data_IF_443861481130
#
_entry.id   IF_443861481130
#
_cell.length_a   1.000
_cell.length_b   1.000
_cell.length_c   1.000
_cell.angle_alpha   90.00
_cell.angle_beta   90.00
_cell.angle_gamma   90.00
#
_symmetry.space_group_name_H-M   'P 1'
#
loop_
_entity.id
_entity.type
_entity.pdbx_description
1 polymer ?
#
# COMPACT_ATOMS: atom_id res chain seq x y z
N UNK A 1 -17.32 10.34 37.52
CA UNK A 1 -16.68 10.73 36.13
C UNK A 1 -15.89 9.97 35.51
N UNK A 2 -14.93 9.12 35.75
CA UNK A 2 -13.68 8.50 35.07
C UNK A 2 -13.75 6.96 34.83
N UNK A 3 -15.21 6.30 35.50
CA UNK A 3 -15.11 4.69 35.34
C UNK A 3 -15.43 4.03 34.35
N UNK A 4 -16.93 4.95 33.47
CA UNK A 4 -17.45 4.56 32.60
C UNK A 4 -16.96 4.94 31.37
N UNK A 5 -16.74 5.93 31.04
CA UNK A 5 -16.24 6.91 29.76
C UNK A 5 -14.89 6.60 29.40
N UNK A 6 -13.56 5.77 30.16
CA UNK A 6 -12.61 5.29 30.09
C UNK A 6 -12.58 4.13 29.10
N UNK A 7 -13.51 3.20 29.10
CA UNK A 7 -13.46 1.56 28.79
C UNK A 7 -14.13 2.42 26.76
N UNK A 8 -14.86 2.87 27.34
CA UNK A 8 -15.90 3.55 25.60
C UNK A 8 -14.94 4.04 24.77
N UNK A 9 -13.90 5.47 25.14
CA UNK A 9 -12.93 6.13 24.68
C UNK A 9 -12.14 5.28 24.15
N UNK A 10 -11.49 3.95 24.86
CA UNK A 10 -10.24 3.28 24.53
C UNK A 10 -11.00 2.00 22.88
N UNK A 11 -12.12 1.73 23.32
CA UNK A 11 -12.80 0.88 22.43
C UNK A 11 -12.99 1.82 20.84
N UNK A 12 -13.50 2.63 20.49
CA UNK A 12 -13.45 3.79 19.77
C UNK A 12 -11.98 4.02 19.13
N UNK A 13 -10.60 4.27 19.87
CA UNK A 13 -9.56 4.82 19.64
C UNK A 13 -9.11 3.32 19.01
N UNK A 14 -9.44 2.34 19.12
CA UNK A 14 -8.72 0.99 19.26
C UNK A 14 -9.47 0.66 17.63
N UNK A 15 -11.06 0.86 17.21
CA UNK A 15 -11.48 1.05 15.91
C UNK A 15 -10.64 2.37 14.86
N UNK A 16 -10.77 3.52 15.73
CA UNK A 16 -10.34 4.08 14.90
C UNK A 16 -8.67 3.60 14.11
N UNK A 17 -7.60 3.02 15.14
CA UNK A 17 -6.36 2.49 14.69
C UNK A 17 -6.66 1.29 13.63
N UNK A 18 -7.37 0.59 14.09
CA UNK A 18 -7.41 -0.19 13.20
C UNK A 18 -7.76 0.17 11.74
N UNK A 19 -8.95 0.94 11.18
CA UNK A 19 -9.26 1.91 9.94
C UNK A 19 -8.33 2.32 9.45
N UNK A 20 -7.21 3.12 10.36
CA UNK A 20 -6.00 3.76 9.62
C UNK A 20 -4.92 2.95 9.15
N UNK A 21 -4.64 2.04 9.87
CA UNK A 21 -4.01 0.98 9.74
C UNK A 21 -4.60 0.03 8.54
N UNK A 22 -5.76 -0.43 8.17
CA UNK A 22 -5.79 -1.03 7.18
C UNK A 22 -5.76 0.16 6.12
N UNK A 23 -6.22 1.16 6.03
CA UNK A 23 -5.92 2.68 5.01
C UNK A 23 -4.24 2.26 4.52
N UNK A 24 -3.44 2.64 5.87
CA UNK A 24 -2.33 2.57 5.35
C UNK A 24 -1.95 1.34 4.52
N UNK A 25 -2.01 0.02 5.23
CA UNK A 25 -1.89 -1.36 4.44
C UNK A 25 -2.32 -1.11 3.01
N UNK A 26 -3.71 -0.66 2.28
CA UNK A 26 -3.78 -0.38 1.36
C UNK A 26 -2.83 0.14 0.29
N UNK A 27 -2.28 1.28 0.85
CA UNK A 27 -1.55 2.59 0.15
C UNK A 27 -0.27 1.94 -0.44
N UNK A 28 0.06 1.19 1.06
CA UNK A 28 1.48 -0.05 0.90
C UNK A 28 1.26 -0.35 0.02
N UNK A 29 0.35 -1.84 -0.23
CA UNK A 29 -0.14 -2.19 -1.44
C UNK A 29 -0.21 -2.07 -2.84
N UNK A 30 -0.13 -0.68 -3.44
CA UNK A 30 -0.49 0.11 -4.53
C UNK A 30 1.13 0.43 -4.29
N UNK A 31 1.47 1.12 -3.90
CA UNK A 31 3.58 1.80 -4.04
C UNK A 31 4.25 0.13 -3.58
N UNK A 32 4.00 -0.83 -3.15
CA UNK A 32 4.59 -1.98 -3.53
C UNK A 32 4.89 -3.03 -5.26
N UNK A 33 3.20 -2.53 -5.71
CA UNK A 33 3.00 -2.75 -6.72
C UNK A 33 3.58 -2.22 -8.05
N UNK A 34 3.57 -0.94 -7.96
CA UNK A 34 3.98 0.20 -8.46
C UNK A 34 5.66 -0.25 -8.80
N UNK A 35 6.52 0.31 -7.42
CA UNK A 35 7.53 -0.59 -7.77
C UNK A 35 8.15 -1.88 -8.32
N UNK A 36 7.02 -2.55 -7.74
CA UNK A 36 7.53 -4.32 -8.90
C UNK A 36 7.24 -4.05 -10.12
N UNK A 37 6.24 -3.34 -10.56
CA UNK A 37 6.21 -2.87 -12.07
C UNK A 37 7.30 -2.04 -12.33
N UNK A 38 7.55 -1.05 -11.95
CA UNK A 38 8.55 -0.59 -12.04
C UNK A 38 9.88 -1.24 -12.82
N UNK A 39 10.20 -2.07 -11.66
CA UNK A 39 11.92 -2.81 -11.41
C UNK A 39 11.20 -4.08 -12.51
N UNK A 40 9.80 -4.52 -13.20
CA UNK A 40 9.69 -5.30 -14.05
C UNK A 40 10.28 -4.55 -15.49
N UNK A 41 9.90 -3.30 -16.00
CA UNK A 41 10.05 -2.69 -17.33
C UNK A 41 11.54 -2.69 -16.97
N UNK A 42 12.16 -1.96 -15.96
CA UNK A 42 13.71 -1.49 -16.12
C UNK A 42 14.08 -3.16 -16.15
N UNK A 43 14.17 -4.09 -15.77
CA UNK A 43 14.06 -5.68 -16.19
C UNK A 43 14.35 -5.62 -17.93
N UNK A 44 13.52 -5.33 -18.63
CA UNK A 44 13.16 -5.73 -19.58
C UNK A 44 14.75 -4.74 -20.58
N UNK A 45 14.87 -3.70 -19.99
CA UNK A 45 15.70 -3.09 -20.95
C UNK A 45 16.95 -3.12 -20.53
N UNK A 46 16.98 -4.21 -19.33
CA UNK A 46 18.64 -4.85 -18.63
C UNK A 46 18.96 -6.26 -19.51
N UNK A 47 17.63 -6.89 -19.73
CA UNK A 47 17.53 -8.14 -20.48
C UNK A 47 17.89 -7.49 -22.30
N UNK A 48 17.23 -6.69 -22.48
CA UNK A 48 17.84 -6.24 -24.25
C UNK A 48 19.21 -6.08 -24.57
N UNK A 49 19.96 -5.11 -23.42
CA UNK A 49 21.20 -4.73 -23.21
C UNK A 49 22.22 -5.95 -22.86
N UNK A 50 22.25 -6.46 -22.29
CA UNK A 50 22.75 -8.46 -21.88
C UNK A 50 22.72 -8.91 -23.22
N UNK A 51 21.21 -8.62 -24.18
CA UNK A 51 20.90 -10.01 -25.04
C UNK A 51 21.33 -9.35 -26.69
N UNK A 52 21.71 -7.83 -26.09
CA UNK A 52 22.39 -6.83 -27.08
C UNK A 52 24.14 -7.37 -27.50
N UNK A 53 24.34 -7.68 -26.44
CA UNK A 53 26.50 -7.75 -26.13
C UNK A 53 26.45 -9.16 -26.28
N UNK A 54 25.37 -9.89 -26.31
CA UNK A 54 26.14 -11.45 -26.17
C UNK A 54 26.04 -11.86 -28.31
N UNK A 55 24.66 -11.17 -28.54
CA UNK A 55 24.83 -10.80 -29.80
C UNK A 55 25.91 -10.28 -30.52
N UNK A 56 26.72 -9.22 -30.21
CA UNK A 56 28.04 -8.99 -30.98
C UNK A 56 29.59 -9.29 -30.80
N UNK A 57 29.00 -10.12 -29.31
CA UNK A 57 30.38 -11.19 -29.10
C UNK A 57 30.47 -11.84 -29.81
N UNK A 58 29.17 -12.45 -30.25
CA UNK A 58 29.24 -13.56 -31.49
C UNK A 58 29.23 -13.35 -32.56
N UNK A 59 29.34 -12.05 -32.66
CA UNK A 59 29.94 -11.46 -34.10
C UNK A 59 31.43 -11.09 -34.52
N UNK A 60 31.60 -11.29 -33.14
CA UNK A 60 33.34 -10.93 -32.60
C UNK A 60 34.01 -12.22 -33.10
N UNK A 61 33.58 -12.76 -32.54
CA UNK A 61 33.71 -14.39 -32.48
C UNK A 61 33.53 -15.38 -34.30
N UNK A 62 32.77 -14.71 -35.07
CA UNK A 62 32.93 -15.31 -36.37
C UNK A 62 33.72 -14.37 -36.81
N UNK A 63 34.09 -13.46 -36.87
CA UNK A 63 34.97 -12.19 -37.77
C UNK A 63 36.62 -12.91 -37.24
N UNK A 64 36.21 -13.42 -36.07
CA UNK A 64 37.89 -14.11 -35.83
C UNK A 64 38.26 -15.39 -36.32
N UNK A 65 36.87 -16.15 -36.24
CA UNK A 65 36.79 -17.04 -37.32
C UNK A 65 37.44 -17.06 -38.50
N UNK A 66 36.77 -15.83 -39.22
CA UNK A 66 36.93 -15.81 -40.61
C UNK A 66 38.52 -15.80 -40.32
N UNK A 67 38.78 -14.79 -39.68
CA UNK A 67 40.06 -13.69 -39.67
C UNK A 67 41.13 -14.96 -39.77
N UNK A 68 41.31 -15.87 -39.29
CA UNK A 68 41.73 -17.44 -38.89
C UNK A 68 41.96 -18.31 -40.38
N UNK A 69 41.06 -18.39 -41.29
CA UNK A 69 40.66 -19.02 -42.75
C UNK A 69 41.68 -17.85 -43.81
N UNK A 70 41.18 -16.84 -43.63
CA UNK A 70 41.91 -15.92 -44.48
C UNK A 70 43.82 -15.60 -44.20
N UNK A 71 43.89 -16.15 -42.89
CA UNK A 71 45.35 -16.12 -42.62
C UNK A 71 46.07 -17.36 -42.89
N UNK A 72 45.43 -18.72 -42.85
CA UNK A 72 45.99 -19.89 -43.84
C UNK A 72 45.19 -20.45 -45.18
N UNK A 73 45.04 -19.44 -45.95
CA UNK A 73 44.34 -19.55 -46.94
C UNK A 73 44.45 -18.06 -47.74
N UNK A 74 45.50 -17.82 -47.95
CA UNK A 74 45.43 -16.21 -48.86
C UNK A 74 44.53 -15.71 -50.06
N UNK A 75 44.57 -17.32 -51.03
CA UNK A 75 43.48 -16.81 -52.00
C UNK A 75 41.92 -16.98 -51.67
N UNK A 76 41.69 -17.33 -50.51
CA UNK A 76 40.34 -16.80 -50.34
C UNK A 76 39.69 -15.60 -49.65
N UNK A 77 40.44 -14.98 -49.50
CA UNK A 77 40.24 -13.51 -49.40
C UNK A 77 39.05 -12.56 -50.01
N UNK A 78 38.94 -12.87 -50.96
CA UNK A 78 37.65 -12.34 -51.42
C UNK A 78 36.24 -12.64 -50.89
N UNK A 79 35.85 -14.55 -51.47
CA UNK A 79 35.07 -15.08 -50.73
C UNK A 79 34.86 -14.74 -49.50
N UNK A 80 35.78 -14.63 -48.13
CA UNK A 80 35.86 -13.95 -47.12
C UNK A 80 35.12 -12.76 -46.74
N UNK A 81 35.31 -12.14 -47.52
CA UNK A 81 34.84 -10.70 -47.64
C UNK A 81 33.30 -10.56 -47.78
N UNK A 82 33.06 -11.29 -49.03
CA UNK A 82 31.73 -11.53 -49.40
C UNK A 82 30.87 -12.27 -48.09
N UNK A 83 31.45 -13.39 -47.07
CA UNK A 83 30.69 -13.83 -46.01
C UNK A 83 30.78 -13.24 -45.04
N UNK A 84 31.66 -12.08 -44.82
CA UNK A 84 31.72 -11.09 -43.46
C UNK A 84 30.56 -10.02 -43.96
N UNK A 85 30.38 -9.79 -44.94
CA UNK A 85 29.18 -8.40 -45.29
C UNK A 85 28.18 -9.04 -45.55
N UNK A 86 27.61 -10.63 -45.67
CA UNK A 86 26.40 -10.94 -45.51
C UNK A 86 26.42 -11.36 -44.44
N UNK A 87 27.52 -11.56 -43.14
CA UNK A 87 26.87 -11.97 -41.62
C UNK A 87 26.79 -10.58 -40.90
N UNK A 88 27.37 -9.75 -41.56
CA UNK A 88 27.68 -8.70 -40.68
C UNK A 88 25.53 -7.67 -40.99
N UNK A 89 25.52 -8.12 -42.58
CA UNK A 89 24.11 -7.48 -42.49
C UNK A 89 23.04 -8.09 -41.92
N UNK A 90 23.35 -9.64 -41.53
CA UNK A 90 22.34 -10.38 -40.99
C UNK A 90 22.39 -10.08 -39.27
N UNK A 91 23.19 -10.12 -38.75
CA UNK A 91 23.60 -9.25 -37.31
C UNK A 91 22.94 -7.99 -37.28
N UNK A 92 23.30 -6.95 -37.97
CA UNK A 92 22.23 -6.04 -37.90
C UNK A 92 20.87 -5.79 -38.02
N UNK A 93 20.37 -6.52 -39.10
CA UNK A 93 18.49 -6.81 -39.04
C UNK A 93 18.42 -7.34 -37.37
N UNK A 94 19.26 -8.45 -37.06
CA UNK A 94 18.51 -9.00 -35.99
C UNK A 94 18.67 -7.97 -35.02
N UNK A 95 19.81 -7.25 -34.64
CA UNK A 95 20.00 -6.38 -33.57
C UNK A 95 18.80 -5.17 -33.60
N UNK A 96 18.78 -4.88 -34.76
CA UNK A 96 17.68 -3.52 -35.22
C UNK A 96 16.08 -4.22 -34.93
N UNK A 97 15.85 -5.30 -35.35
CA UNK A 97 14.34 -5.94 -35.49
C UNK A 97 14.38 -6.15 -33.54
N UNK A 98 15.28 -6.44 -32.86
CA UNK A 98 15.39 -6.71 -31.62
C UNK A 98 15.19 -5.68 -30.73
N UNK A 99 15.69 -4.34 -31.31
CA UNK A 99 15.73 -3.23 -30.10
C UNK A 99 14.06 -2.82 -30.29
N UNK A 100 13.86 -2.43 -31.72
CA UNK A 100 12.68 -1.89 -32.26
C UNK A 100 11.89 -3.00 -31.27
N UNK A 101 11.56 -4.49 -31.16
CA UNK A 101 10.61 -4.82 -30.39
C UNK A 101 11.10 -4.85 -28.84
N UNK A 102 12.07 -4.76 -28.07
CA UNK A 102 11.98 -3.87 -27.03
C UNK A 102 11.53 -3.01 -26.75
N UNK A 103 11.88 -1.94 -27.26
CA UNK A 103 11.66 -0.60 -27.17
C UNK A 103 9.76 -0.25 -26.96
N UNK A 104 9.27 -1.21 -28.05
CA UNK A 104 7.60 -1.16 -28.31
C UNK A 104 7.00 -1.56 -26.81
N UNK A 105 7.54 -3.46 -26.52
CA UNK A 105 7.58 -3.84 -25.38
C UNK A 105 7.08 -2.78 -24.13
N UNK A 106 8.76 -1.92 -23.90
CA UNK A 106 8.76 -1.39 -22.89
C UNK A 106 7.75 -0.31 -23.27
N UNK A 107 7.73 0.69 -23.82
CA UNK A 107 6.81 1.40 -24.46
C UNK A 107 5.48 1.41 -23.76
N UNK A 108 5.23 0.49 -24.45
CA UNK A 108 3.54 0.31 -24.08
C UNK A 108 3.23 -0.78 -22.90
N UNK A 109 4.17 -1.08 -22.26
CA UNK A 109 4.30 -1.25 -21.09
C UNK A 109 4.19 -0.15 -19.59
N UNK A 110 5.15 1.04 -19.97
CA UNK A 110 5.13 1.84 -19.28
C UNK A 110 4.02 2.59 -19.65
N UNK A 111 3.05 2.73 -20.75
CA UNK A 111 1.99 3.74 -21.04
C UNK A 111 1.20 3.18 -20.10
N UNK A 112 0.99 1.56 -20.25
CA UNK A 112 -0.27 0.86 -19.51
C UNK A 112 0.03 1.20 -17.93
N UNK A 113 1.33 1.12 -17.43
CA UNK A 113 1.53 1.46 -15.92
C UNK A 113 1.15 2.99 -15.66
N UNK A 114 1.75 3.94 -16.16
CA UNK A 114 1.54 5.10 -15.78
C UNK A 114 -0.02 5.62 -15.98
N UNK A 115 -0.98 5.06 -16.82
CA UNK A 115 -2.26 4.94 -16.40
C UNK A 115 -3.48 3.64 -15.88
N UNK A 116 -2.27 2.60 -15.55
CA UNK A 116 -2.88 2.35 -13.93
C UNK A 116 -2.08 2.88 -12.78
N UNK A 117 -1.48 3.34 -12.53
CA UNK A 117 -1.45 4.66 -12.00
C UNK A 117 -2.23 5.69 -11.11
N UNK A 118 -2.18 6.59 -12.60
CA UNK A 118 -2.83 7.52 -12.41
C UNK A 118 -4.74 7.27 -11.95
N UNK A 119 -4.92 5.95 -12.64
CA UNK A 119 -6.49 5.38 -12.02
C UNK A 119 -6.36 4.96 -10.52
N UNK A 120 -5.40 4.10 -9.77
CA UNK A 120 -5.15 3.85 -9.36
C UNK A 120 -4.67 4.94 -7.70
N UNK A 121 -4.26 5.99 -8.07
CA UNK A 121 -4.17 7.27 -7.49
C UNK A 121 -5.64 7.80 -7.42
N UNK A 122 -6.58 7.89 -8.24
CA UNK A 122 -7.94 8.80 -8.24
C UNK A 122 -8.76 7.77 -6.70
N UNK A 123 -8.28 6.33 -7.18
CA UNK A 123 -9.18 5.24 -6.59
C UNK A 123 -8.78 5.43 -4.79
N UNK A 124 -7.46 5.58 -4.90
CA UNK A 124 -6.80 5.47 -3.22
C UNK A 124 -7.29 7.26 -2.94
N UNK A 125 -7.27 8.36 -3.39
CA UNK A 125 -8.10 9.43 -3.39
C UNK A 125 -9.18 9.75 -2.42
N UNK A 126 -10.40 8.89 -3.28
CA UNK A 126 -11.54 9.07 -3.05
C UNK A 126 -11.52 7.67 -1.72
N UNK A 127 -11.04 6.81 -1.79
CA UNK A 127 -10.81 6.17 -0.46
C UNK A 127 -10.78 6.81 0.87
N UNK A 128 -9.66 7.47 0.82
CA UNK A 128 -9.32 8.46 1.49
C UNK A 128 -10.16 9.39 2.23
N UNK A 129 -10.75 10.09 1.34
CA UNK A 129 -12.00 10.87 1.82
C UNK A 129 -12.92 9.91 2.12
N UNK A 130 -13.69 8.74 1.96
CA UNK A 130 -14.38 8.34 2.36
C UNK A 130 -14.24 7.56 3.79
N UNK A 131 -13.18 7.05 4.13
CA UNK A 131 -12.70 6.52 5.34
C UNK A 131 -12.34 7.95 6.46
N UNK A 132 -12.10 9.05 5.84
CA UNK A 132 -12.23 10.50 6.98
C UNK A 132 -13.47 10.63 7.14
N UNK A 133 -14.46 10.45 6.25
CA UNK A 133 -15.83 11.02 6.41
C UNK A 133 -16.62 9.71 7.53
N UNK A 134 -16.07 8.38 7.89
CA UNK A 134 -16.25 7.29 8.59
C UNK A 134 -15.77 7.73 9.75
N UNK A 135 -14.47 7.89 9.74
CA UNK A 135 -13.72 8.53 11.09
C UNK A 135 -14.11 9.77 11.80
N UNK A 136 -14.84 10.62 11.18
CA UNK A 136 -15.14 11.88 11.67
C UNK A 136 -17.16 10.86 12.15
N UNK A 137 -17.54 10.14 11.29
CA UNK A 137 -18.99 9.82 12.16
C UNK A 137 -18.35 8.97 12.98
N UNK A 138 -17.42 8.41 13.61
CA UNK A 138 -17.00 7.49 14.84
C UNK A 138 -16.55 8.84 15.34
N UNK A 139 -16.03 9.43 15.77
CA UNK A 139 -15.62 10.39 16.09
C UNK A 139 -17.27 11.35 16.92
N UNK A 140 -17.89 11.90 16.13
CA UNK A 140 -19.41 12.00 16.80
C UNK A 140 -20.27 10.84 17.38
N UNK A 141 -20.39 9.79 17.14
CA UNK A 141 -20.78 8.97 17.82
C UNK A 141 -19.94 8.31 19.27
N UNK A 142 -18.60 8.46 18.96
CA UNK A 142 -17.60 8.61 20.49
C UNK A 142 -18.55 9.31 21.27
N UNK A 143 -18.54 10.41 21.06
CA UNK A 143 -19.05 11.99 21.87
C UNK A 143 -20.44 11.82 22.20
N UNK A 144 -20.87 11.12 21.45
CA UNK A 144 -22.86 10.76 21.72
C UNK A 144 -22.64 9.79 22.50
N UNK A 145 -22.04 8.23 22.74
CA UNK A 145 -21.62 7.96 23.79
C UNK A 145 -21.37 8.38 25.36
N UNK A 146 -20.31 9.00 24.87
CA UNK A 146 -20.40 9.66 26.24
C UNK A 146 -21.26 10.24 27.11
N UNK A 147 -21.42 10.98 26.37
CA UNK A 147 -22.72 11.89 26.66
C UNK A 147 -23.54 11.01 27.00
N UNK A 148 -24.06 9.73 26.90
CA UNK A 148 -25.06 8.79 27.47
C UNK A 148 -24.65 8.26 28.61
N UNK A 149 -23.67 8.14 28.41
CA UNK A 149 -22.69 7.03 29.66
C UNK A 149 -22.74 8.15 31.28
N UNK A 150 -22.58 9.29 30.72
CA UNK A 150 -22.43 10.46 31.97
C UNK A 150 -23.40 11.03 32.45
N UNK A 151 -24.87 10.54 31.25
CA UNK A 151 -25.95 10.92 32.15
C UNK A 151 -26.86 9.66 33.05
N UNK A 152 -26.04 8.77 32.21
CA UNK A 152 -26.42 7.41 33.34
C UNK A 152 -26.19 7.35 34.64
N UNK A 153 -24.51 8.05 34.82
CA UNK A 153 -23.63 7.97 35.68
C UNK A 153 -24.56 9.15 36.88
N UNK A 154 -25.07 10.04 36.40
CA UNK A 154 -25.46 11.38 37.22
C UNK A 154 -27.08 10.74 37.49
N UNK A 155 -27.43 9.67 37.00
CA UNK A 155 -28.72 9.47 37.30
C UNK A 155 -29.17 8.38 38.18
N UNK A 156 -27.99 7.30 38.50
CA UNK A 156 -27.11 6.91 39.73
C UNK A 156 -26.73 7.07 40.63
N UNK A 157 -26.13 8.54 40.25
CA UNK A 157 -25.76 9.38 41.76
C UNK A 157 -27.23 9.85 42.57
N UNK A 158 -28.01 10.53 41.69
CA UNK A 158 -29.24 10.99 42.12
C UNK A 158 -29.72 9.77 43.23
N UNK A 159 -30.00 8.85 42.68
CA UNK A 159 -30.79 7.78 43.15
C UNK A 159 -29.63 7.14 44.29
N UNK A 160 -28.13 7.19 44.51
CA UNK A 160 -28.17 6.87 45.79
C UNK A 160 -28.36 8.13 46.40
N UNK A 161 -28.18 9.23 46.45
CA UNK A 161 -28.91 10.55 47.31
C UNK A 161 -29.87 10.42 47.50
N UNK A 162 -30.81 9.79 46.64
CA UNK A 162 -31.99 9.48 47.18
C UNK A 162 -32.23 8.84 48.09
N UNK A 163 -31.78 7.23 48.12
CA UNK A 163 -31.82 6.16 49.12
C UNK A 163 -31.00 6.24 50.28
N UNK A 164 -29.83 7.39 50.47
CA UNK A 164 -29.43 8.10 51.43
C UNK A 164 -30.31 8.65 52.80
N UNK A 165 -31.01 9.79 52.24
CA UNK A 165 -32.00 10.57 52.58
C UNK A 165 -33.16 9.54 52.87
N UNK A 166 -33.66 8.68 52.25
CA UNK A 166 -34.43 8.22 52.62
C UNK A 166 -34.30 7.01 54.61
N UNK A 167 -32.96 6.50 54.08
CA UNK A 167 -32.23 5.88 55.27
C UNK A 167 -32.00 6.83 56.57
N UNK A 168 -31.90 8.06 56.27
CA UNK A 168 -31.44 9.17 57.07
C UNK A 168 -32.90 9.21 58.27
N UNK A 169 -34.08 9.42 57.09
CA UNK A 169 -35.76 9.88 57.78
C UNK A 169 -36.17 8.92 58.40
N UNK A 170 -35.95 7.40 58.18
CA UNK A 170 -35.73 6.13 58.75
C UNK A 170 -35.30 6.35 59.73
N UNK A 171 -34.06 6.26 60.02
CA UNK A 171 -33.16 7.11 61.39
C UNK A 171 -33.99 7.46 62.03
N UNK A 172 -34.17 9.15 61.83
CA UNK A 172 -34.65 10.28 62.76
C UNK A 172 -36.02 9.64 62.91
N UNK A 173 -37.13 9.15 62.50
CA UNK A 173 -38.63 9.04 62.99
C UNK A 173 -38.30 7.32 63.86
N UNK A 174 -36.84 6.66 63.85
CA UNK A 174 -36.50 5.91 64.95
C UNK A 174 -36.23 6.34 65.71
N UNK A 175 -35.40 7.20 66.12
CA UNK A 175 -34.93 7.83 67.51
C UNK A 175 -36.41 8.94 67.80
N UNK A 176 -36.82 9.89 67.20
CA UNK A 176 -38.36 9.78 67.74
C UNK A 176 -39.09 9.13 68.59
N UNK A 177 -39.04 7.63 68.07
CA UNK A 177 -40.11 6.80 68.35
C UNK A 177 -39.63 6.22 69.68
N UNK A 178 -37.99 5.90 70.04
CA UNK A 178 -37.38 5.78 71.07
C UNK A 178 -37.51 6.99 71.95
N UNK A 179 -37.59 8.35 71.76
CA UNK A 179 -37.58 8.87 73.01
C UNK A 179 -38.86 8.89 73.48
N UNK A 180 -40.28 9.14 72.32
CA UNK A 180 -41.41 9.05 73.04
C UNK A 180 -41.69 7.99 73.91
N UNK A 181 -41.56 6.83 73.95
CA UNK A 181 -41.55 5.67 74.74
C UNK A 181 -40.68 5.88 75.96
N UNK A 182 -39.87 6.85 76.35
CA UNK A 182 -38.83 7.16 77.31
C UNK A 182 -39.71 8.03 78.74
N UNK A 183 -40.27 8.77 77.93
CA UNK A 183 -40.84 9.86 78.55
C UNK A 183 -42.00 9.64 79.36
#
# INVERSE_FOLDING_TARGET
MAEYTTPITTTFEMQRQAIKQGQNAVEQGVEFQQTVSEAFVDSLGSQESAQRRTVELSKTAFHSYLDAIESTMPGAAGSVEEIREAVDEQFEFLLENHAELFGNIEEETREGLDAYDELTADYLDAMDEQIEMVLDAHEDLEGQSIEAAEQVEDQVEQMQDQVEQVQDQVQEVQEQAQESLEA
#
